data_IF_460891070576
#
_entry.id   IF_460891070576
#
_cell.length_a   1.000
_cell.length_b   1.000
_cell.length_c   1.000
_cell.angle_alpha   90.00
_cell.angle_beta   90.00
_cell.angle_gamma   90.00
#
_symmetry.space_group_name_H-M   'P 1'
#
loop_
_entity.id
_entity.type
_entity.pdbx_description
1 polymer ?
#
# COMPACT_ATOMS: atom_id res chain seq x y z
N UNK A 1 2.04 -7.60 -8.54
CA UNK A 1 2.97 -7.69 -8.11
C UNK A 1 2.82 -8.69 -7.00
N UNK A 2 3.42 -8.46 -5.66
CA UNK A 2 3.38 -9.65 -4.22
C UNK A 2 2.72 -8.88 -3.37
N UNK A 3 2.46 -10.00 -2.77
CA UNK A 3 1.24 -9.72 -1.42
C UNK A 3 2.41 -8.64 -0.44
N UNK A 4 1.33 -7.72 0.26
CA UNK A 4 2.00 -6.96 1.10
C UNK A 4 2.27 -7.49 2.51
N UNK A 5 4.06 -7.67 2.89
CA UNK A 5 4.32 -9.01 4.03
C UNK A 5 5.05 -7.45 5.06
N UNK A 6 5.75 -8.18 5.99
CA UNK A 6 5.95 -6.98 7.39
C UNK A 6 7.44 -7.12 6.99
N UNK A 7 7.49 -5.69 6.66
CA UNK A 7 8.79 -4.84 6.20
C UNK A 7 10.01 -5.19 7.24
N UNK A 8 9.11 -5.22 9.26
CA UNK A 8 10.26 -4.91 9.82
C UNK A 8 9.45 -6.58 11.05
N UNK A 9 10.48 -7.10 11.50
CA UNK A 9 9.77 -8.12 12.53
C UNK A 9 9.87 -7.54 13.68
N UNK A 10 9.25 -8.13 14.96
CA UNK A 10 8.66 -7.96 16.68
C UNK A 10 10.43 -7.65 16.73
N UNK A 11 11.63 -8.22 16.92
CA UNK A 11 12.59 -8.13 16.91
C UNK A 11 13.71 -6.80 16.45
N UNK A 12 12.83 -6.34 15.08
CA UNK A 12 13.31 -4.98 14.53
C UNK A 12 14.21 -5.50 13.08
N UNK A 13 14.09 -6.23 13.25
CA UNK A 13 14.79 -7.42 11.73
C UNK A 13 14.42 -6.89 10.57
N UNK A 14 15.38 -6.25 9.65
CA UNK A 14 14.44 -5.52 8.57
C UNK A 14 13.97 -6.69 7.20
N UNK A 15 13.06 -6.63 6.59
CA UNK A 15 12.79 -7.41 5.25
C UNK A 15 13.93 -7.61 4.57
N UNK A 16 14.42 -8.42 4.01
CA UNK A 16 15.82 -8.27 3.21
C UNK A 16 15.41 -7.64 1.27
N UNK A 17 13.69 -7.93 1.32
CA UNK A 17 13.04 -7.73 0.13
C UNK A 17 13.53 -9.25 -1.24
N UNK A 18 13.63 -8.79 -2.11
CA UNK A 18 13.44 -9.30 -3.61
C UNK A 18 14.39 -8.60 -4.65
N UNK A 19 15.13 -9.52 -5.64
CA UNK A 19 15.96 -8.74 -6.60
C UNK A 19 14.78 -8.72 -7.83
N UNK A 20 14.70 -8.23 -8.51
CA UNK A 20 13.97 -7.79 -9.92
C UNK A 20 14.16 -8.84 -10.84
N UNK A 21 14.19 -10.06 -10.39
CA UNK A 21 14.38 -11.08 -11.52
C UNK A 21 13.18 -11.83 -11.61
N UNK A 22 12.97 -13.37 -12.29
CA UNK A 22 12.11 -13.83 -11.97
C UNK A 22 10.72 -13.15 -12.89
N UNK A 23 9.21 -14.00 -12.48
CA UNK A 23 8.11 -13.23 -12.80
C UNK A 23 8.39 -12.00 -11.65
N UNK A 24 6.99 -11.15 -11.81
CA UNK A 24 7.13 -10.06 -11.36
C UNK A 24 6.05 -10.38 -10.26
N UNK A 25 5.40 -11.37 -9.67
CA UNK A 25 4.73 -11.98 -8.98
C UNK A 25 5.46 -13.64 -7.93
N UNK A 26 6.77 -13.71 -8.34
CA UNK A 26 7.44 -14.90 -8.60
C UNK A 26 8.04 -14.49 -7.11
N UNK A 27 8.38 -15.84 -5.95
CA UNK A 27 8.52 -15.35 -4.99
C UNK A 27 8.30 -14.30 -3.55
N UNK A 28 7.01 -14.15 -4.21
CA UNK A 28 6.44 -12.80 -3.16
C UNK A 28 5.08 -13.20 -3.53
N UNK A 29 4.59 -14.17 -3.57
CA UNK A 29 2.96 -14.43 -3.12
C UNK A 29 3.07 -15.86 -2.95
N UNK A 30 4.12 -16.45 -1.74
CA UNK A 30 4.30 -17.65 -0.99
C UNK A 30 3.19 -17.68 -0.25
N UNK A 31 2.30 -18.72 0.59
CA UNK A 31 2.06 -19.08 1.73
C UNK A 31 2.83 -18.43 2.97
N UNK A 32 3.68 -18.19 2.97
CA UNK A 32 4.74 -17.38 4.40
C UNK A 32 3.96 -15.47 4.17
N UNK A 33 4.15 -15.18 2.58
CA UNK A 33 3.84 -13.83 2.60
C UNK A 33 2.41 -13.99 2.84
N UNK A 34 1.33 -14.77 2.40
CA UNK A 34 -0.33 -14.59 2.92
C UNK A 34 -0.12 -14.82 4.12
N UNK A 35 0.49 -15.73 5.15
CA UNK A 35 -0.04 -15.56 6.60
C UNK A 35 0.58 -14.38 7.25
N UNK A 36 1.59 -13.53 6.78
CA UNK A 36 1.98 -12.92 7.79
C UNK A 36 1.87 -11.56 7.21
N UNK A 37 0.87 -11.19 5.80
CA UNK A 37 0.18 -10.32 5.27
C UNK A 37 -0.29 -9.31 6.68
N UNK A 38 0.17 -7.84 6.36
CA UNK A 38 1.14 -6.84 6.68
C UNK A 38 0.10 -4.80 6.46
N UNK A 39 -0.17 -4.35 7.23
CA UNK A 39 -0.40 -3.10 6.80
C UNK A 39 -0.08 -2.42 7.95
N UNK A 40 0.93 -1.40 7.55
CA UNK A 40 0.99 0.05 8.96
C UNK A 40 -0.24 1.01 8.52
N UNK A 41 -0.21 1.84 9.44
CA UNK A 41 -1.25 3.16 9.91
C UNK A 41 -0.01 3.92 10.84
N UNK A 42 -0.72 5.16 10.84
CA UNK A 42 -0.04 6.52 11.19
C UNK A 42 -1.32 7.64 10.97
N UNK A 43 -1.55 8.40 12.12
CA UNK A 43 -2.55 9.19 11.97
C UNK A 43 -2.19 10.40 12.73
N UNK A 44 -2.72 11.64 12.40
CA UNK A 44 -2.44 12.86 12.82
C UNK A 44 -3.66 13.52 12.37
N UNK A 45 -4.36 14.12 13.91
CA UNK A 45 -5.54 14.90 13.46
C UNK A 45 -5.26 16.03 13.57
N UNK A 46 -5.07 17.15 13.00
CA UNK A 46 -5.41 18.68 13.00
C UNK A 46 -6.42 19.69 12.16
N UNK A 47 -6.95 20.93 12.35
CA UNK A 47 -8.30 21.34 11.54
C UNK A 47 -9.27 20.88 11.77
N UNK A 48 -9.85 20.08 12.45
CA UNK A 48 -10.88 19.23 12.11
C UNK A 48 -11.12 18.45 11.77
N UNK A 49 -10.03 17.65 11.35
CA UNK A 49 -9.68 16.46 9.76
C UNK A 49 -8.83 15.31 11.23
N UNK A 50 -9.03 13.95 10.95
CA UNK A 50 -8.19 13.21 11.25
C UNK A 50 -7.32 12.53 9.33
N UNK A 51 -6.13 12.70 9.11
CA UNK A 51 -5.43 11.72 8.16
C UNK A 51 -4.44 10.39 9.05
N UNK A 52 -5.45 9.38 7.96
CA UNK A 52 -4.64 8.22 8.57
C UNK A 52 -4.38 7.65 7.36
N UNK A 53 -2.88 7.48 7.51
CA UNK A 53 -1.86 7.01 6.00
C UNK A 53 -1.96 5.66 6.54
N UNK A 54 -2.68 4.46 6.09
CA UNK A 54 -2.23 2.83 5.82
C UNK A 54 -1.28 2.74 4.58
N UNK A 55 -0.04 1.80 5.18
CA UNK A 55 0.64 2.07 4.13
C UNK A 55 1.07 -0.07 3.89
N UNK A 56 1.54 0.03 3.10
CA UNK A 56 1.69 -1.67 2.56
C UNK A 56 3.52 -1.77 2.08
N UNK A 57 4.17 -2.40 2.59
CA UNK A 57 5.41 -2.95 1.89
C UNK A 57 5.40 -4.34 1.25
N UNK A 58 5.91 -3.96 0.18
CA UNK A 58 6.28 -5.24 -0.71
C UNK A 58 7.69 -5.49 -1.32
N UNK A 59 8.18 -7.00 -0.87
CA UNK A 59 9.72 -7.04 -1.44
C UNK A 59 10.11 -6.50 -2.57
N UNK A 60 10.06 -6.28 -3.95
CA UNK A 60 9.69 -5.92 -4.71
C UNK A 60 8.93 -5.44 -5.53
N UNK A 61 8.95 -4.47 -6.31
CA UNK A 61 8.22 -3.46 -7.56
C UNK A 61 8.88 -3.92 -9.16
N UNK A 62 8.49 -5.10 -9.91
CA UNK A 62 9.05 -5.16 -11.34
C UNK A 62 8.13 -5.23 -11.97
N UNK A 63 8.36 -4.43 -13.13
CA UNK A 63 7.81 -3.75 -14.41
C UNK A 63 7.60 -4.87 -15.22
N UNK A 64 8.37 -5.99 -16.15
CA UNK A 64 8.89 -6.71 -16.90
C UNK A 64 9.44 -7.87 -16.32
N UNK A 65 8.57 -9.27 -17.01
CA UNK A 65 9.03 -10.49 -16.20
C UNK A 65 10.27 -10.67 -16.59
N UNK A 66 11.35 -11.54 -16.21
CA UNK A 66 12.89 -11.77 -16.18
C UNK A 66 13.67 -10.94 -16.23
N UNK A 67 12.97 -9.56 -16.01
CA UNK A 67 14.00 -8.23 -16.27
C UNK A 67 14.39 -7.22 -14.91
N UNK A 68 14.73 -6.42 -14.68
CA UNK A 68 14.62 -5.59 -13.73
C UNK A 68 14.63 -4.27 -14.01
N UNK A 69 14.19 -3.77 -15.39
CA UNK A 69 14.18 -2.83 -16.21
C UNK A 69 13.16 -2.43 -15.67
N UNK A 70 12.91 -1.23 -15.14
CA UNK A 70 11.57 -0.04 -14.67
C UNK A 70 11.21 -0.76 -13.52
N UNK A 71 11.89 -1.49 -12.06
CA UNK A 71 11.69 -1.49 -11.32
C UNK A 71 12.66 -1.71 -10.14
N UNK A 72 12.26 -1.79 -8.56
CA UNK A 72 13.45 -1.85 -7.73
C UNK A 72 13.14 -2.62 -6.77
N UNK A 73 14.19 -3.17 -5.68
CA UNK A 73 13.88 -3.99 -4.54
C UNK A 73 12.89 -3.13 -3.37
N UNK A 74 12.51 -3.73 -2.88
CA UNK A 74 11.42 -2.67 -1.75
C UNK A 74 10.45 -2.00 -2.71
N UNK A 75 9.40 -2.24 -1.61
CA UNK A 75 8.13 -0.95 -2.23
C UNK A 75 7.44 -0.72 -1.03
N UNK A 76 6.79 0.08 -0.77
CA UNK A 76 5.82 0.91 -0.13
C UNK A 76 5.17 1.99 -0.84
N UNK A 77 4.01 1.79 -0.83
CA UNK A 77 2.39 2.08 -0.98
C UNK A 77 1.49 2.60 0.21
N UNK A 78 0.77 3.68 -0.65
CA UNK A 78 0.15 4.46 0.60
C UNK A 78 -0.77 5.17 0.46
N UNK A 79 -1.88 4.60 1.09
CA UNK A 79 -3.63 5.22 1.30
C UNK A 79 -3.70 6.31 2.22
N UNK A 80 -4.10 7.63 2.06
CA UNK A 80 -4.87 8.34 3.81
C UNK A 80 -6.62 8.06 3.27
N UNK A 81 -6.83 7.70 4.43
CA UNK A 81 -8.31 8.28 4.45
C UNK A 81 -8.47 9.91 5.65
N UNK A 82 -9.35 10.51 5.15
CA UNK A 82 -9.70 11.79 5.48
C UNK A 82 -10.50 11.84 6.34
N UNK A 83 -10.85 11.51 7.74
CA UNK A 83 -12.12 11.43 8.67
C UNK A 83 -11.99 12.79 8.98
N UNK A 84 -13.66 13.17 8.43
CA UNK A 84 -14.36 14.36 9.07
C UNK A 84 -14.51 14.45 10.35
N UNK A 85 -13.62 15.08 11.60
CA UNK A 85 -13.98 14.82 13.23
C UNK A 85 -15.43 14.98 13.75
N UNK A 86 -16.14 16.17 12.53
CA UNK A 86 -17.77 16.41 13.22
C UNK A 86 -18.55 15.52 12.56
N UNK A 87 -18.40 14.78 12.12
CA UNK A 87 -19.08 13.61 11.15
C UNK A 87 -18.64 11.88 11.72
N UNK A 88 -17.63 12.03 11.80
CA UNK A 88 -16.72 10.94 11.96
C UNK A 88 -16.66 10.11 11.34
N UNK A 89 -16.39 10.66 9.85
CA UNK A 89 -16.49 9.91 8.40
C UNK A 89 -15.37 9.84 7.57
N UNK A 90 -15.21 8.95 6.88
CA UNK A 90 -13.79 9.23 5.81
C UNK A 90 -14.41 10.27 4.58
N UNK A 91 -14.33 10.73 4.62
CA UNK A 91 -15.21 12.04 3.97
C UNK A 91 -13.83 11.93 2.35
N UNK A 92 -12.70 11.81 2.16
CA UNK A 92 -11.90 11.77 1.21
C UNK A 92 -10.76 10.87 1.36
N UNK A 93 -10.45 10.30 0.05
CA UNK A 93 -9.19 9.25 0.54
C UNK A 93 -8.32 9.62 -0.50
N UNK A 94 -7.41 9.78 -0.03
CA UNK A 94 -5.89 10.01 -1.25
C UNK A 94 -5.13 9.07 -1.49
N UNK A 95 -4.75 8.21 -3.30
CA UNK A 95 -4.19 7.21 -3.18
C UNK A 95 -2.81 8.00 -3.79
N UNK A 96 -1.38 7.15 -3.34
CA UNK A 96 -0.40 7.78 -4.32
C UNK A 96 0.09 6.93 -5.49
N UNK A 97 0.67 7.42 -6.30
CA UNK A 97 0.91 6.61 -7.94
C UNK A 97 2.56 7.14 -7.99
N UNK A 98 3.71 6.50 -7.73
CA UNK A 98 4.94 7.23 -7.41
C UNK A 98 4.70 8.64 -6.54
N UNK A 99 5.48 9.75 -7.64
CA UNK A 99 5.33 10.52 -7.02
C UNK A 99 4.64 11.53 -6.87
N UNK A 100 3.09 11.59 -7.45
CA UNK A 100 1.86 11.88 -6.92
C UNK A 100 0.71 11.25 -6.27
N UNK A 101 -0.12 12.22 -5.89
CA UNK A 101 -1.63 11.75 -4.95
C UNK A 101 -2.70 12.32 -5.59
N UNK A 102 -3.44 11.56 -5.75
CA UNK A 102 -4.85 11.64 -5.90
C UNK A 102 -5.73 11.84 -5.21
N UNK A 103 -6.58 12.56 -4.91
CA UNK A 103 -7.55 12.95 -3.87
C UNK A 103 -9.09 12.75 -4.42
N UNK A 104 -9.74 11.44 -3.55
CA UNK A 104 -10.98 11.70 -4.03
C UNK A 104 -12.12 11.53 -3.09
N UNK A 105 -13.36 12.73 -3.45
CA UNK A 105 -14.48 12.45 -2.28
C UNK A 105 -14.58 10.59 -2.30
N UNK A 106 -15.40 11.01 -1.04
CA UNK A 106 -16.04 9.75 -0.73
C UNK A 106 -17.13 8.61 -1.79
N UNK A 107 -18.04 9.55 -2.58
CA UNK A 107 -18.91 9.28 -3.44
C UNK A 107 -18.22 8.75 -4.92
N UNK A 108 -17.23 8.53 -5.21
CA UNK A 108 -16.19 8.10 -5.88
C UNK A 108 -15.47 7.16 -5.48
N UNK A 109 -14.95 6.66 -4.26
CA UNK A 109 -14.74 5.29 -3.72
C UNK A 109 -15.68 4.46 -3.07
N UNK A 110 -15.46 3.09 -3.82
CA UNK A 110 -16.28 2.19 -2.97
C UNK A 110 -15.66 1.78 -1.56
N UNK A 111 -16.77 1.81 -0.36
CA UNK A 111 -16.82 1.64 1.45
C UNK A 111 -17.49 0.33 1.05
N UNK A 112 -16.95 -0.34 2.09
CA UNK A 112 -17.98 -1.32 2.94
C UNK A 112 -17.52 -0.57 4.59
N UNK A 113 -18.85 -0.57 4.99
CA UNK A 113 -18.70 0.64 6.16
C UNK A 113 -17.58 2.08 6.29
N UNK A 114 -16.97 1.73 6.97
CA UNK A 114 -15.67 3.10 7.14
C UNK A 114 -14.90 2.18 6.12
N UNK A 115 -14.72 1.12 5.77
CA UNK A 115 -13.46 0.61 5.21
C UNK A 115 -13.36 1.02 3.34
N UNK A 116 -12.57 1.86 3.03
CA UNK A 116 -12.00 2.29 1.30
C UNK A 116 -11.59 0.93 0.80
N UNK A 117 -12.18 0.23 -0.11
CA UNK A 117 -11.68 -0.46 -1.26
C UNK A 117 -10.71 0.22 -2.03
N UNK A 118 -9.31 -0.53 -2.02
CA UNK A 118 -8.08 0.04 -2.45
C UNK A 118 -7.47 -0.83 -3.55
N UNK A 119 -6.77 -0.58 -4.42
CA UNK A 119 -6.56 -1.74 -5.57
C UNK A 119 -5.03 -1.46 -5.59
N UNK A 120 -4.35 -2.08 -4.96
CA UNK A 120 -2.64 -2.28 -5.46
C UNK A 120 -2.39 -3.04 -7.30
N UNK A 121 -1.71 -2.09 -7.85
CA UNK A 121 -1.86 -2.83 -9.25
C UNK A 121 -0.61 -1.79 -9.87
N UNK A 122 -0.09 -2.97 -10.71
CA UNK A 122 1.03 -2.15 -11.75
C UNK A 122 0.25 -1.34 -12.60
N UNK A 123 1.36 -0.08 -13.27
CA UNK A 123 0.59 0.69 -13.97
C UNK A 123 0.81 -0.27 -15.80
N UNK A 124 -0.53 -1.47 -15.60
CA UNK A 124 -0.72 -1.52 -16.97
C UNK A 124 -1.61 -0.51 -17.78
N UNK A 125 -1.13 -0.24 -19.07
CA UNK A 125 -2.26 0.42 -19.72
C UNK A 125 -2.84 -0.80 -20.37
#
# INVERSE_FOLDING_TARGET
GCYATPAIGPDGTLAPGLKTTGAINGSCRDRSDLDNSQTYARSLCNNGWCGIVYAGYFEKDQAVHGSGLGGHRHDFEHVVSWVNQGSNQVDYVSTTQHSTVKTYPRSQVRFDGSHPKIVYHKDGA
#
